data_IF_193915616544
#
_entry.id   IF_193915616544
#
_cell.length_a   1.000
_cell.length_b   1.000
_cell.length_c   1.000
_cell.angle_alpha   90.00
_cell.angle_beta   90.00
_cell.angle_gamma   90.00
#
_symmetry.space_group_name_H-M   'P 1'
#
loop_
_entity.id
_entity.type
_entity.pdbx_description
1 polymer ?
#
# COMPACT_ATOMS: atom_id res chain seq x y z
N UNK A 1 3.22 14.03 9.67
CA UNK A 1 4.08 13.23 8.27
C UNK A 1 5.05 14.02 7.52
N UNK A 2 6.10 13.80 7.39
CA UNK A 2 6.79 15.20 5.99
C UNK A 2 5.62 14.60 4.66
N UNK A 3 5.42 15.59 3.95
CA UNK A 3 4.63 15.00 2.95
C UNK A 3 5.47 14.33 2.21
N UNK A 4 6.50 14.13 2.01
CA UNK A 4 7.74 12.67 1.39
C UNK A 4 7.07 11.79 1.87
N UNK A 5 7.02 11.07 3.20
CA UNK A 5 6.38 10.12 3.56
C UNK A 5 5.04 9.46 2.90
N UNK A 6 4.46 10.75 3.30
CA UNK A 6 2.85 10.54 2.29
C UNK A 6 2.52 9.83 0.89
N UNK A 7 3.56 10.80 0.27
CA UNK A 7 3.59 10.45 -1.18
C UNK A 7 4.37 9.39 -1.58
N UNK A 8 5.15 9.12 -0.90
CA UNK A 8 6.45 7.38 -0.49
C UNK A 8 5.15 6.22 -0.57
N UNK A 9 4.58 6.47 0.29
CA UNK A 9 3.54 5.31 0.55
C UNK A 9 2.02 5.19 -0.43
N UNK A 10 2.22 6.34 -1.01
CA UNK A 10 1.25 6.33 -2.17
C UNK A 10 1.84 5.45 -3.60
N UNK A 11 2.97 5.82 -3.69
CA UNK A 11 3.53 5.87 -4.70
C UNK A 11 4.06 3.40 -3.94
N UNK A 12 4.44 3.36 -3.25
CA UNK A 12 4.39 2.32 -3.08
C UNK A 12 3.53 1.09 -3.24
N UNK A 13 2.02 1.74 -2.60
CA UNK A 13 1.28 1.58 -2.92
C UNK A 13 0.45 1.54 -4.31
N UNK A 14 0.63 2.20 -4.92
CA UNK A 14 0.24 2.19 -6.76
C UNK A 14 1.15 1.30 -7.55
N UNK A 15 2.30 1.19 -6.97
CA UNK A 15 3.26 0.05 -7.70
C UNK A 15 2.48 -1.05 -6.96
N UNK A 16 2.30 -1.93 -6.14
CA UNK A 16 1.68 -2.85 -6.00
C UNK A 16 0.36 -2.94 -6.59
N UNK A 17 -0.27 -2.07 -6.75
CA UNK A 17 -1.43 -2.52 -7.98
C UNK A 17 -1.03 -2.65 -8.77
N UNK A 18 -0.42 -2.13 -9.49
CA UNK A 18 0.21 -2.48 -11.00
C UNK A 18 1.04 -3.34 -11.19
N UNK A 19 1.98 -4.39 -9.99
CA UNK A 19 2.29 -5.25 -10.08
C UNK A 19 1.51 -6.54 -10.16
N UNK A 20 0.36 -6.22 -9.27
CA UNK A 20 -0.90 -7.45 -9.30
C UNK A 20 -1.34 -7.61 -10.24
N UNK A 21 -1.83 -5.83 -10.94
CA UNK A 21 -2.70 -5.97 -12.46
C UNK A 21 -1.72 -7.20 -13.57
N UNK A 22 -0.40 -6.87 -13.64
CA UNK A 22 0.65 -7.10 -14.49
C UNK A 22 0.66 -8.95 -14.31
N UNK A 23 0.49 -9.74 -13.16
CA UNK A 23 0.89 -10.62 -12.64
C UNK A 23 -0.49 -11.50 -13.29
N UNK A 24 -1.82 -10.99 -13.13
CA UNK A 24 -3.44 -11.29 -13.18
C UNK A 24 -2.91 -11.49 -14.95
N UNK A 25 -2.42 -10.65 -15.24
CA UNK A 25 -2.58 -10.35 -17.06
C UNK A 25 -1.39 -11.25 -17.83
N UNK A 26 -0.71 -11.47 -17.25
CA UNK A 26 0.36 -13.13 -17.37
C UNK A 26 0.04 -14.07 -17.03
N UNK A 27 -1.01 -14.42 -16.42
CA UNK A 27 -1.86 -15.59 -15.74
C UNK A 27 -0.87 -16.31 -14.60
N UNK A 28 -0.33 -15.63 -13.93
CA UNK A 28 0.39 -15.59 -12.72
C UNK A 28 -0.22 -17.12 -12.39
N UNK A 29 0.90 -17.62 -10.94
CA UNK A 29 -0.11 -18.47 -10.44
C UNK A 29 -0.69 -17.65 -9.06
N UNK A 30 -1.83 -18.37 -8.83
CA UNK A 30 -2.35 -17.95 -7.47
C UNK A 30 -1.66 -17.88 -6.16
N UNK A 31 -0.50 -18.57 -6.02
CA UNK A 31 0.14 -18.08 -4.87
C UNK A 31 0.90 -16.84 -5.09
N UNK A 32 1.35 -16.27 -6.26
CA UNK A 32 1.83 -15.22 -6.80
C UNK A 32 1.28 -14.21 -6.79
N UNK A 33 -0.35 -14.32 -6.96
CA UNK A 33 -1.56 -13.16 -6.91
C UNK A 33 -1.61 -13.09 -5.54
N UNK A 34 -1.64 -13.94 -4.52
CA UNK A 34 -2.01 -14.18 -2.88
C UNK A 34 -0.80 -13.50 -2.64
N UNK A 35 0.40 -13.40 -2.63
CA UNK A 35 1.48 -12.77 -2.21
C UNK A 35 1.67 -11.43 -2.33
N UNK A 36 1.61 -10.68 -4.13
CA UNK A 36 0.87 -9.27 -3.86
C UNK A 36 -0.70 -8.75 -3.38
N UNK A 37 -1.49 -9.81 -3.42
CA UNK A 37 -2.73 -8.62 -2.32
C UNK A 37 -1.98 -8.77 -1.10
N UNK A 38 -1.75 -9.70 -0.36
CA UNK A 38 -1.34 -9.65 0.76
C UNK A 38 -0.27 -8.39 1.24
N UNK A 39 1.31 -8.37 0.12
CA UNK A 39 1.78 -7.05 0.25
C UNK A 39 0.64 -5.45 0.11
N UNK A 40 0.02 -5.78 -1.00
CA UNK A 40 -1.07 -4.56 -0.91
C UNK A 40 -1.79 -4.31 -0.28
N UNK A 41 -2.31 -5.22 1.25
CA UNK A 41 -2.93 -5.03 2.12
C UNK A 41 -2.28 -4.63 3.42
N UNK A 42 -0.91 -4.83 3.49
CA UNK A 42 -0.07 -4.66 4.36
C UNK A 42 0.01 -3.50 4.20
N UNK A 43 0.55 -2.75 3.20
CA UNK A 43 1.05 -1.18 2.91
C UNK A 43 -0.14 -0.39 2.59
N UNK A 44 -1.73 -0.65 2.89
CA UNK A 44 -2.40 -0.11 2.58
C UNK A 44 -2.99 0.16 4.26
N UNK A 45 -2.34 -1.20 5.17
CA UNK A 45 -2.71 -0.32 6.33
C UNK A 45 -1.83 0.35 7.25
N UNK A 46 -0.66 0.41 6.83
CA UNK A 46 1.11 1.66 6.86
C UNK A 46 0.62 2.53 6.81
N UNK A 47 -0.46 2.50 5.20
CA UNK A 47 -0.80 3.94 4.78
C UNK A 47 -1.97 4.79 5.81
N UNK A 48 -2.91 3.66 6.20
CA UNK A 48 -4.14 4.37 7.11
C UNK A 48 -3.13 4.50 8.43
N UNK A 49 -3.03 3.85 9.07
CA UNK A 49 -2.34 3.86 10.61
C UNK A 49 -1.63 5.65 10.34
N UNK A 50 -0.77 5.68 9.48
CA UNK A 50 -0.20 6.52 9.21
C UNK A 50 -0.84 8.06 9.45
N UNK A 51 -1.89 7.94 8.33
CA UNK A 51 -3.03 9.00 8.53
C UNK A 51 -3.76 9.62 9.84
N UNK A 52 -4.06 8.10 10.49
CA UNK A 52 -4.81 8.37 12.09
C UNK A 52 -3.95 8.81 13.17
N UNK A 53 -2.19 8.60 13.17
CA UNK A 53 -1.80 9.27 14.04
C UNK A 53 -1.04 10.28 13.59
N UNK A 54 -1.64 11.20 12.91
CA UNK A 54 -1.78 12.44 13.07
C UNK A 54 -2.87 13.43 13.28
N UNK A 55 -4.62 12.41 13.21
CA UNK A 55 -5.48 13.63 14.10
C UNK A 55 -4.85 13.72 15.32
N UNK A 56 -4.63 12.56 16.12
CA UNK A 56 -4.24 12.18 17.61
C UNK A 56 -3.55 13.52 17.99
N UNK A 57 -2.56 13.87 17.20
CA UNK A 57 -1.34 14.76 17.21
C UNK A 57 -2.04 16.09 16.81
N UNK A 58 -3.49 16.21 16.67
CA UNK A 58 -3.66 18.04 16.11
C UNK A 58 -4.30 18.37 17.53
N UNK A 59 -4.76 17.51 18.17
CA UNK A 59 -5.72 17.83 19.47
C UNK A 59 -5.82 18.44 20.95
N UNK A 60 -3.87 18.77 20.68
CA UNK A 60 -3.46 19.60 22.12
C UNK A 60 -3.05 20.99 22.14
#
# INVERSE_FOLDING_TARGET
MNNHTRREQLIRLCALRVRYRQAWQSKASACQLAALLTETEHQQKIFAEAGRAQEKTGEC
#
